data_IF_405452740313
#
_entry.id   IF_405452740313
#
_cell.length_a   1.000
_cell.length_b   1.000
_cell.length_c   1.000
_cell.angle_alpha   90.00
_cell.angle_beta   90.00
_cell.angle_gamma   90.00
#
_symmetry.space_group_name_H-M   'P 1'
#
loop_
_entity.id
_entity.type
_entity.pdbx_description
1 polymer ?
#
# COMPACT_ATOMS: atom_id res chain seq x y z
N UNK A 1 -69.50 -5.62 -37.28
CA UNK A 1 -68.74 -4.71 -36.19
C UNK A 1 -67.70 -4.99 -35.64
N UNK A 2 -66.40 -4.62 -35.82
CA UNK A 2 -65.66 -3.63 -37.04
C UNK A 2 -64.37 -4.16 -37.48
N UNK A 3 -64.16 -3.51 -38.35
CA UNK A 3 -63.28 -3.98 -39.68
C UNK A 3 -61.64 -4.04 -39.13
N UNK A 4 -61.37 -5.55 -40.04
CA UNK A 4 -60.40 -5.98 -40.39
C UNK A 4 -59.37 -4.51 -41.33
N UNK A 5 -58.06 -4.56 -41.55
CA UNK A 5 -57.64 -3.67 -42.00
C UNK A 5 -55.86 -4.50 -42.04
N UNK A 6 -56.18 -5.38 -43.01
CA UNK A 6 -54.87 -5.37 -44.56
C UNK A 6 -53.53 -5.69 -44.01
N UNK A 7 -52.40 -6.42 -44.07
CA UNK A 7 -51.39 -6.69 -44.47
C UNK A 7 -50.80 -5.48 -45.29
N UNK A 8 -49.64 -5.08 -45.65
CA UNK A 8 -48.40 -4.34 -46.77
C UNK A 8 -47.50 -4.11 -45.93
N UNK A 9 -46.64 -4.25 -46.07
CA UNK A 9 -45.05 -4.00 -46.60
C UNK A 9 -44.63 -2.60 -46.04
N UNK A 10 -43.63 -2.44 -45.32
CA UNK A 10 -42.16 -1.56 -45.54
C UNK A 10 -41.36 -1.62 -44.71
N UNK A 11 -40.48 -2.50 -45.55
CA UNK A 11 -38.53 -3.04 -45.30
C UNK A 11 -38.29 -1.55 -44.57
N UNK A 12 -37.17 -1.56 -43.87
CA UNK A 12 -36.66 -0.93 -42.75
C UNK A 12 -36.92 -0.75 -40.93
N UNK A 13 -36.37 -1.23 -40.74
CA UNK A 13 -35.16 -1.63 -39.52
C UNK A 13 -34.98 -2.93 -38.81
N UNK A 14 -33.46 -3.92 -38.96
CA UNK A 14 -33.76 -4.59 -38.34
C UNK A 14 -34.21 -4.59 -37.01
N UNK A 15 -35.27 -4.08 -36.39
CA UNK A 15 -36.47 -4.98 -34.93
C UNK A 15 -35.66 -6.66 -34.52
N UNK A 16 -34.86 -6.91 -34.57
CA UNK A 16 -34.16 -8.03 -33.00
C UNK A 16 -35.23 -7.68 -32.38
N UNK A 17 -36.32 -8.61 -32.55
CA UNK A 17 -37.10 -9.18 -31.10
C UNK A 17 -36.29 -9.87 -29.77
N UNK A 18 -35.67 -8.77 -29.26
CA UNK A 18 -35.05 -9.39 -28.35
C UNK A 18 -35.92 -9.85 -27.45
N UNK A 19 -36.50 -11.53 -27.75
CA UNK A 19 -37.12 -11.99 -26.83
C UNK A 19 -35.41 -12.79 -25.69
N UNK A 20 -35.05 -12.13 -24.78
CA UNK A 20 -34.06 -12.73 -23.58
C UNK A 20 -34.20 -12.11 -22.46
N UNK A 21 -35.06 -12.73 -21.19
CA UNK A 21 -34.66 -12.76 -19.77
C UNK A 21 -33.46 -13.12 -19.66
N UNK A 22 -32.26 -12.84 -20.36
CA UNK A 22 -31.04 -12.94 -19.67
C UNK A 22 -30.08 -11.72 -19.71
N UNK A 23 -29.15 -11.27 -19.44
CA UNK A 23 -27.89 -9.77 -19.54
C UNK A 23 -27.57 -10.24 -20.55
N UNK A 24 -26.80 -9.26 -21.62
CA UNK A 24 -25.88 -9.22 -22.24
C UNK A 24 -25.03 -10.53 -22.06
N UNK A 25 -24.31 -11.07 -23.21
CA UNK A 25 -23.06 -11.94 -23.81
C UNK A 25 -21.86 -11.78 -22.66
N UNK A 26 -22.07 -10.31 -22.55
CA UNK A 26 -20.71 -9.51 -21.83
C UNK A 26 -20.44 -9.27 -20.24
N UNK A 27 -22.14 -9.28 -19.44
CA UNK A 27 -22.78 -9.28 -18.64
C UNK A 27 -23.27 -10.72 -17.94
N UNK A 28 -23.31 -10.41 -16.30
CA UNK A 28 -23.67 -10.77 -15.32
C UNK A 28 -24.70 -10.53 -14.85
N UNK A 29 -25.57 -11.51 -14.33
CA UNK A 29 -27.19 -11.34 -13.47
C UNK A 29 -26.98 -11.23 -12.06
N UNK A 30 -27.14 -10.61 -11.24
CA UNK A 30 -27.18 -10.17 -9.70
C UNK A 30 -28.51 -11.92 -9.37
N UNK A 31 -27.97 -11.88 -8.47
CA UNK A 31 -29.26 -13.35 -8.03
C UNK A 31 -30.54 -12.48 -7.07
N UNK A 32 -30.46 -11.79 -6.83
CA UNK A 32 -31.26 -11.04 -6.03
C UNK A 32 -32.30 -9.90 -6.88
N UNK A 33 -31.08 -9.16 -7.11
CA UNK A 33 -32.24 -7.76 -7.91
C UNK A 33 -32.29 -7.56 -9.31
N UNK A 34 -31.53 -8.98 -9.67
CA UNK A 34 -31.43 -9.17 -11.19
C UNK A 34 -30.92 -8.03 -11.99
N UNK A 35 -30.14 -7.25 -11.75
CA UNK A 35 -29.19 -6.04 -12.41
C UNK A 35 -28.26 -6.68 -13.14
N UNK A 36 -28.02 -6.08 -14.45
CA UNK A 36 -26.34 -6.64 -14.97
C UNK A 36 -25.43 -6.15 -14.68
N UNK A 37 -24.10 -6.69 -14.71
CA UNK A 37 -22.91 -5.94 -14.11
C UNK A 37 -22.14 -6.58 -15.02
N UNK A 38 -21.05 -6.10 -15.05
CA UNK A 38 -20.04 -6.84 -16.42
C UNK A 38 -19.45 -7.37 -16.11
N UNK A 39 -18.23 -8.64 -16.82
CA UNK A 39 -17.84 -10.10 -16.08
C UNK A 39 -16.68 -9.45 -15.76
N UNK A 40 -16.50 -8.63 -16.21
CA UNK A 40 -14.36 -7.40 -15.71
C UNK A 40 -15.05 -7.35 -14.05
N UNK A 41 -16.38 -7.23 -14.22
CA UNK A 41 -15.99 -6.58 -12.56
C UNK A 41 -16.58 -7.69 -11.40
N UNK A 42 -16.86 -8.87 -11.82
CA UNK A 42 -16.54 -9.89 -10.77
C UNK A 42 -15.28 -9.88 -10.53
N UNK A 43 -15.38 -9.94 -8.56
CA UNK A 43 -14.29 -9.72 -7.76
C UNK A 43 -13.58 -8.81 -8.36
N UNK A 44 -13.97 -7.70 -8.33
CA UNK A 44 -13.02 -6.40 -8.96
C UNK A 44 -13.16 -5.35 -7.43
N UNK A 45 -13.21 -5.92 -6.42
CA UNK A 45 -13.13 -4.94 -5.20
C UNK A 45 -14.61 -4.48 -4.89
N UNK A 46 -15.32 -3.77 -5.86
CA UNK A 46 -16.85 -3.03 -6.26
C UNK A 46 -17.90 -3.72 -5.64
N UNK A 47 -18.44 -3.54 -4.74
CA UNK A 47 -20.56 -3.92 -4.90
C UNK A 47 -20.89 -3.59 -6.17
N UNK A 48 -20.91 -4.17 -7.14
CA UNK A 48 -21.54 -4.29 -7.76
C UNK A 48 -23.22 -4.56 -8.14
N UNK A 49 -23.56 -5.59 -7.07
CA UNK A 49 -24.75 -6.23 -6.62
C UNK A 49 -25.04 -5.40 -5.16
N UNK A 50 -26.48 -5.80 -5.09
CA UNK A 50 -26.92 -5.14 -3.60
C UNK A 50 -26.60 -5.86 -2.47
N UNK A 51 -25.97 -6.85 -2.59
CA UNK A 51 -25.36 -7.39 -1.43
C UNK A 51 -23.59 -8.04 -1.32
N UNK A 52 -23.51 -7.14 -2.72
CA UNK A 52 -21.87 -7.45 -2.87
C UNK A 52 -21.57 -8.77 -3.34
N UNK A 53 -22.62 -9.59 -3.76
CA UNK A 53 -22.36 -11.30 -4.16
C UNK A 53 -21.15 -11.25 -5.39
N UNK A 54 -20.93 -10.23 -5.96
CA UNK A 54 -20.24 -10.32 -7.25
C UNK A 54 -18.72 -10.42 -6.89
N UNK A 55 -18.32 -10.19 -5.25
CA UNK A 55 -17.51 -10.42 -4.55
C UNK A 55 -17.11 -11.29 -3.62
N UNK A 56 -18.08 -12.41 -3.35
CA UNK A 56 -18.33 -13.76 -2.96
C UNK A 56 -17.15 -14.60 -4.05
N UNK A 57 -17.03 -15.60 -3.21
CA UNK A 57 -16.78 -16.69 -3.52
C UNK A 57 -15.64 -16.89 -4.67
N UNK A 58 -14.72 -15.84 -4.94
CA UNK A 58 -13.45 -15.36 -5.53
C UNK A 58 -11.85 -16.11 -5.21
N UNK A 59 -11.57 -16.83 -6.19
CA UNK A 59 -10.19 -17.44 -6.11
C UNK A 59 -9.30 -17.01 -5.86
N UNK A 60 -9.65 -15.27 -7.40
CA UNK A 60 -8.50 -14.45 -7.43
C UNK A 60 -9.60 -13.20 -7.84
N UNK A 61 -8.66 -11.50 -7.07
CA UNK A 61 -9.36 -10.75 -8.24
C UNK A 61 -8.87 -10.91 -9.63
N UNK A 62 -9.64 -9.70 -10.70
CA UNK A 62 -9.37 -9.47 -11.53
C UNK A 62 -8.38 -8.58 -11.56
N UNK A 63 -7.21 -8.54 -12.98
CA UNK A 63 -6.62 -7.46 -13.45
C UNK A 63 -5.58 -7.32 -12.66
N UNK A 64 -4.75 -8.50 -11.92
CA UNK A 64 -3.49 -8.30 -10.70
C UNK A 64 -3.55 -7.87 -9.47
N UNK A 65 -4.98 -7.51 -9.22
CA UNK A 65 -5.37 -6.76 -7.80
C UNK A 65 -4.84 -8.17 -6.65
N UNK A 66 -4.75 -7.41 -5.51
CA UNK A 66 -4.15 -8.56 -4.19
C UNK A 66 -5.69 -8.38 -3.63
N UNK A 67 -5.81 -10.01 -3.28
CA UNK A 67 -7.04 -10.33 -2.63
C UNK A 67 -6.70 -10.15 -0.83
N UNK A 68 -7.28 -9.47 -0.40
CA UNK A 68 -7.72 -9.56 0.83
C UNK A 68 -8.84 -10.07 1.19
N UNK A 69 -8.94 -11.19 2.10
CA UNK A 69 -9.62 -12.74 1.72
C UNK A 69 -10.34 -12.16 2.99
N UNK A 70 -11.75 -12.00 3.77
CA UNK A 70 -12.17 -12.21 4.46
C UNK A 70 -13.83 -13.33 4.06
N UNK A 71 -13.33 -14.35 5.19
CA UNK A 71 -14.35 -15.30 5.15
C UNK A 71 -15.06 -15.65 3.91
N UNK A 72 -16.07 -15.20 3.50
CA UNK A 72 -16.42 -15.70 1.59
C UNK A 72 -15.90 -14.60 0.59
N UNK A 73 -16.01 -13.65 1.35
CA UNK A 73 -15.69 -12.14 1.20
C UNK A 73 -14.11 -11.69 0.87
N UNK A 74 -14.09 -10.51 -0.62
CA UNK A 74 -12.82 -10.53 -1.20
C UNK A 74 -12.54 -9.36 -1.12
N UNK A 75 -11.83 -8.66 -0.54
CA UNK A 75 -12.13 -7.02 -0.75
C UNK A 75 -9.91 -7.25 -2.04
N UNK A 76 -10.36 -6.74 -2.92
CA UNK A 76 -9.39 -6.36 -4.08
C UNK A 76 -8.88 -4.97 -3.80
N UNK A 77 -7.66 -5.23 -3.42
CA UNK A 77 -6.80 -3.92 -3.82
C UNK A 77 -5.74 -3.56 -4.73
N UNK A 78 -5.61 -2.24 -5.02
CA UNK A 78 -4.57 -1.94 -6.34
C UNK A 78 -3.62 -3.56 -6.29
N UNK A 79 -2.65 -3.52 -7.23
CA UNK A 79 -1.52 -4.49 -7.70
C UNK A 79 -0.54 -3.55 -6.98
N UNK A 80 -0.54 -2.67 -6.87
CA UNK A 80 0.78 -1.85 -6.01
C UNK A 80 1.12 -1.81 -4.59
N UNK A 81 -0.20 -2.19 -4.19
CA UNK A 81 -0.17 -2.73 -2.53
C UNK A 81 -0.06 -3.83 -2.35
N UNK A 82 0.78 -4.70 -3.04
CA UNK A 82 1.60 -6.08 -2.96
C UNK A 82 2.84 -5.49 -2.30
N UNK A 83 3.17 -6.19 -1.66
CA UNK A 83 4.49 -6.12 -1.09
C UNK A 83 5.35 -4.30 -0.89
N UNK A 84 4.41 -3.51 -0.49
CA UNK A 84 4.78 -2.25 -0.56
C UNK A 84 4.89 -1.80 1.06
N UNK A 85 4.98 -2.47 1.85
CA UNK A 85 5.67 -2.33 3.26
C UNK A 85 4.44 -1.60 3.88
N UNK A 86 3.27 -1.74 3.43
CA UNK A 86 1.98 -1.03 4.21
C UNK A 86 0.92 -2.24 4.69
N UNK A 87 0.54 -2.65 5.85
CA UNK A 87 -0.53 -3.80 5.84
C UNK A 87 -1.68 -3.14 5.62
N UNK A 88 -2.04 -3.09 4.38
CA UNK A 88 -3.73 -3.09 3.96
C UNK A 88 -4.96 -3.96 3.91
N UNK A 89 -4.33 -4.84 3.99
CA UNK A 89 -5.43 -6.12 4.02
C UNK A 89 -4.94 -6.70 5.82
N UNK A 90 -6.08 -6.90 6.40
CA UNK A 90 -6.07 -7.23 8.20
C UNK A 90 -5.70 -9.06 7.96
N UNK A 91 -4.62 -8.63 9.14
CA UNK A 91 -3.69 -10.12 8.92
C UNK A 91 -2.23 -9.66 8.08
N UNK A 92 -2.42 -8.58 7.34
CA UNK A 92 -1.32 -8.64 5.97
C UNK A 92 -0.99 -9.39 4.99
N UNK A 93 -1.85 -10.48 4.84
CA UNK A 93 -1.64 -11.06 3.23
C UNK A 93 -1.35 -10.49 2.19
N UNK A 94 -0.87 -9.50 2.04
CA UNK A 94 -0.71 -8.02 0.95
C UNK A 94 1.16 -7.91 1.32
N UNK A 95 1.13 -8.41 2.29
CA UNK A 95 2.95 -8.08 2.82
C UNK A 95 3.51 -9.55 2.94
N UNK A 96 2.57 -10.71 2.71
CA UNK A 96 3.51 -11.82 2.66
C UNK A 96 3.79 -12.78 1.39
N UNK A 97 5.16 -13.37 1.75
CA UNK A 97 5.76 -14.21 0.32
C UNK A 97 6.18 -13.27 -0.42
N UNK A 98 6.88 -12.05 -0.26
CA UNK A 98 7.32 -11.31 -0.85
C UNK A 98 8.75 -11.90 -0.97
N UNK A 99 8.76 -12.07 -2.45
CA UNK A 99 10.34 -12.38 -2.90
C UNK A 99 10.97 -11.27 -3.64
N UNK A 100 10.34 -10.15 -4.09
CA UNK A 100 10.37 -8.53 -4.56
C UNK A 100 9.84 -7.64 -3.82
N UNK A 101 10.26 -6.89 -3.11
CA UNK A 101 9.54 -5.54 -2.61
C UNK A 101 9.13 -4.58 -3.76
N UNK A 102 7.88 -4.02 -3.54
CA UNK A 102 7.20 -3.04 -4.73
C UNK A 102 7.61 -1.96 -3.52
N UNK A 103 7.80 -0.51 -4.72
CA UNK A 103 7.96 0.74 -4.44
C UNK A 103 8.55 1.34 -3.03
N UNK A 104 9.89 1.83 -3.03
CA UNK A 104 10.24 2.12 -1.82
C UNK A 104 10.78 1.72 -0.65
N UNK A 105 10.48 0.34 -0.57
CA UNK A 105 10.43 -0.98 0.52
C UNK A 105 11.15 -1.42 0.33
N UNK A 106 11.77 -1.40 1.74
CA UNK A 106 13.15 -2.63 2.15
C UNK A 106 12.53 -4.20 2.08
N UNK A 107 13.08 -5.18 1.91
CA UNK A 107 12.86 -6.71 2.16
C UNK A 107 13.80 -7.34 3.28
N UNK A 108 13.27 -7.73 4.39
CA UNK A 108 13.96 -8.36 5.54
C UNK A 108 14.61 -9.39 4.88
N UNK A 109 15.61 -9.42 4.72
CA UNK A 109 16.94 -10.42 4.14
C UNK A 109 16.38 -11.71 4.41
N UNK A 110 16.20 -12.20 5.75
CA UNK A 110 15.82 -13.71 6.26
C UNK A 110 14.21 -14.04 6.53
N UNK A 111 13.68 -13.01 5.91
CA UNK A 111 11.93 -13.03 5.68
C UNK A 111 12.04 -12.76 4.68
N UNK A 112 10.53 -13.47 3.96
CA UNK A 112 9.68 -12.89 2.65
C UNK A 112 8.50 -12.20 3.08
N UNK A 113 9.29 -10.66 3.53
CA UNK A 113 8.13 -9.58 4.06
C UNK A 113 9.03 -8.38 3.49
N UNK A 114 8.35 -7.39 3.84
CA UNK A 114 8.68 -5.83 3.28
C UNK A 114 8.41 -5.40 4.28
N UNK A 115 9.21 -4.13 4.90
CA UNK A 115 8.75 -3.13 5.08
C UNK A 115 9.04 -1.71 4.81
N UNK A 116 8.52 -0.62 5.01
CA UNK A 116 8.45 0.71 4.59
C UNK A 116 9.58 1.20 4.63
N UNK A 117 10.45 1.95 3.38
CA UNK A 117 11.63 2.40 3.52
C UNK A 117 12.03 3.58 4.76
N UNK A 118 11.04 4.17 5.17
CA UNK A 118 10.51 5.26 6.37
C UNK A 118 11.16 4.08 7.76
N UNK A 119 10.68 2.84 7.83
CA UNK A 119 11.07 1.78 8.99
C UNK A 119 12.91 1.52 9.23
N UNK A 120 13.47 1.72 8.12
CA UNK A 120 15.28 1.99 8.20
C UNK A 120 15.04 2.73 9.07
N UNK A 121 16.10 2.17 10.35
CA UNK A 121 16.92 3.12 11.16
C UNK A 121 15.97 3.82 12.25
N UNK A 122 14.41 3.59 12.34
CA UNK A 122 13.54 4.47 13.02
C UNK A 122 13.48 3.91 14.51
N UNK A 123 14.32 2.89 14.89
CA UNK A 123 15.02 2.31 16.56
C UNK A 123 14.05 1.53 17.22
N UNK A 124 13.13 1.29 15.78
CA UNK A 124 12.22 -0.28 15.69
C UNK A 124 12.86 -1.23 15.53
N UNK A 125 13.11 -2.68 15.85
CA UNK A 125 12.98 -3.91 15.14
C UNK A 125 11.77 -4.17 14.33
N UNK A 126 11.41 -3.90 13.11
CA UNK A 126 10.44 -4.09 12.22
C UNK A 126 11.21 -5.53 11.62
N UNK A 127 12.01 -6.21 11.69
CA UNK A 127 12.56 -6.92 10.47
C UNK A 127 13.40 -7.72 12.03
N UNK A 128 12.53 -9.35 11.87
CA UNK A 128 13.22 -10.79 13.02
C UNK A 128 14.65 -10.55 13.31
N UNK A 129 15.55 -10.18 12.44
CA UNK A 129 16.43 -10.00 12.37
C UNK A 129 17.58 -8.81 12.76
N UNK A 130 16.48 -7.93 13.04
CA UNK A 130 17.13 -6.92 13.30
C UNK A 130 18.08 -5.88 12.20
N UNK A 131 17.37 -6.39 10.55
CA UNK A 131 18.50 -5.98 9.79
C UNK A 131 18.28 -4.30 9.23
N UNK A 132 17.23 -4.24 9.42
CA UNK A 132 15.96 -2.93 9.04
C UNK A 132 16.81 -1.95 10.19
N UNK A 133 17.72 -2.20 11.06
CA UNK A 133 18.36 -1.44 12.35
C UNK A 133 19.79 -1.53 12.07
N UNK A 134 20.36 -2.41 11.26
CA UNK A 134 21.91 -2.74 10.97
C UNK A 134 22.66 -1.83 10.12
N UNK A 135 23.38 -1.04 10.44
CA UNK A 135 24.32 0.00 9.40
C UNK A 135 23.63 0.78 8.84
N UNK A 136 22.86 1.36 9.71
CA UNK A 136 21.93 2.65 10.27
C UNK A 136 23.23 4.08 10.60
N UNK A 137 23.86 3.12 11.06
CA UNK A 137 25.53 4.31 11.32
C UNK A 137 26.24 3.51 11.26
N UNK A 138 26.84 3.26 9.60
CA UNK A 138 27.87 4.19 8.70
C UNK A 138 26.96 5.25 8.22
N UNK A 139 27.72 6.01 8.85
CA UNK A 139 27.39 7.52 8.05
C UNK A 139 28.22 8.04 7.06
N UNK A 140 28.00 8.38 5.76
CA UNK A 140 28.68 8.63 4.80
C UNK A 140 30.37 8.86 5.13
N UNK A 141 30.88 8.79 4.43
CA UNK A 141 32.83 8.82 4.50
C UNK A 141 32.90 10.35 4.76
N UNK A 142 31.90 11.17 4.62
CA UNK A 142 31.96 12.40 5.21
C UNK A 142 31.18 12.88 5.88
N UNK A 143 30.55 11.95 7.41
CA UNK A 143 29.91 12.44 8.16
C UNK A 143 30.43 12.08 9.50
N UNK A 144 29.81 12.41 10.77
CA UNK A 144 30.42 12.18 12.05
C UNK A 144 28.47 11.41 12.55
N UNK A 145 28.99 10.09 13.29
CA UNK A 145 28.08 9.47 14.05
C UNK A 145 27.94 10.37 15.55
N UNK A 146 26.78 10.77 16.18
CA UNK A 146 26.22 11.26 17.11
C UNK A 146 26.42 10.03 18.40
N UNK A 147 26.87 10.32 19.30
CA UNK A 147 27.15 8.82 20.66
C UNK A 147 25.99 9.04 21.24
N UNK A 148 24.64 9.31 21.68
CA UNK A 148 23.86 9.95 22.12
C UNK A 148 22.80 10.01 21.44
N UNK A 149 22.53 10.64 20.31
CA UNK A 149 21.09 10.72 19.71
C UNK A 149 21.26 9.46 18.39
N UNK A 150 22.63 8.92 18.09
CA UNK A 150 22.61 8.29 17.09
C UNK A 150 22.20 9.12 15.92
N UNK A 151 22.16 9.93 15.66
CA UNK A 151 22.31 10.74 14.02
C UNK A 151 23.79 11.26 13.37
N UNK A 152 23.23 11.24 12.54
CA UNK A 152 24.84 11.98 11.59
C UNK A 152 24.73 13.30 11.55
N UNK A 153 25.64 13.82 12.01
CA UNK A 153 25.72 15.38 11.17
C UNK A 153 26.92 14.99 10.15
N UNK A 154 27.10 16.65 9.13
CA UNK A 154 27.87 16.16 7.95
C UNK A 154 29.38 16.73 8.38
N UNK A 155 30.29 16.48 7.42
CA UNK A 155 32.04 17.03 8.69
C UNK A 155 32.05 18.27 8.50
N UNK A 156 31.00 19.31 7.99
CA UNK A 156 30.99 20.98 8.19
C UNK A 156 30.57 21.29 9.11
N UNK A 157 29.71 20.94 9.71
CA UNK A 157 29.31 20.71 11.73
C UNK A 157 29.77 20.22 12.84
N UNK A 158 31.46 19.93 12.27
CA UNK A 158 32.29 19.52 13.22
C UNK A 158 32.84 20.87 13.35
N UNK A 159 32.76 20.81 14.68
CA UNK A 159 33.59 21.81 15.19
C UNK A 159 33.44 24.03 14.29
N UNK A 160 31.78 23.94 14.26
CA UNK A 160 31.65 24.49 13.52
C UNK A 160 30.73 25.78 13.99
N UNK A 161 30.97 25.92 15.90
CA UNK A 161 30.63 26.43 17.10
C UNK A 161 28.83 26.07 17.05
N UNK A 162 27.81 25.35 16.07
CA UNK A 162 26.83 25.23 16.66
C UNK A 162 26.70 23.33 17.78
N UNK A 163 25.93 23.50 18.43
CA UNK A 163 25.84 21.87 19.05
C UNK A 163 25.13 21.60 18.03
N UNK A 164 25.39 20.63 17.30
CA UNK A 164 24.13 19.83 15.82
C UNK A 164 23.84 18.50 16.95
N UNK A 165 25.29 18.54 17.51
CA UNK A 165 25.17 16.28 18.31
C UNK A 165 24.65 16.22 19.84
N UNK A 166 24.36 17.59 20.20
CA UNK A 166 23.99 17.30 21.84
C UNK A 166 25.04 17.42 22.48
N UNK A 167 25.16 17.79 23.49
CA UNK A 167 26.27 17.62 24.70
C UNK A 167 27.34 18.38 24.41
N UNK A 168 27.51 19.06 23.19
CA UNK A 168 28.83 19.72 22.52
C UNK A 168 29.94 18.80 21.97
N UNK A 169 29.40 17.30 21.71
CA UNK A 169 30.23 16.36 20.42
C UNK A 169 31.09 16.50 20.00
N UNK A 170 30.36 17.37 19.14
CA UNK A 170 30.94 17.74 18.05
C UNK A 170 31.31 19.09 18.08
N UNK A 171 31.70 19.66 18.96
CA UNK A 171 32.13 21.16 19.46
C UNK A 171 33.01 20.99 20.55
N UNK A 172 33.24 19.81 21.12
CA UNK A 172 34.20 19.61 21.83
C UNK A 172 34.39 20.48 23.64
N UNK A 173 35.60 21.43 23.47
CA UNK A 173 35.12 22.53 24.06
C UNK A 173 35.38 23.88 23.67
N UNK A 174 34.06 23.88 23.44
CA UNK A 174 33.88 25.65 22.69
C UNK A 174 33.37 26.34 23.68
N UNK A 175 33.57 27.90 23.52
CA UNK A 175 33.11 29.00 24.90
C UNK A 175 31.53 28.98 25.00
N UNK A 176 31.39 28.74 23.67
CA UNK A 176 29.61 28.66 23.32
C UNK A 176 28.79 27.63 23.90
N UNK A 177 29.94 26.52 24.51
CA UNK A 177 28.61 25.27 25.21
C UNK A 177 28.74 25.30 26.66
N UNK A 178 28.91 26.75 26.96
CA UNK A 178 29.92 26.61 28.68
C UNK A 178 28.59 27.70 29.01
N UNK A 179 27.65 28.50 28.39
CA UNK A 179 26.63 29.34 29.19
C UNK A 179 25.78 28.86 29.97
N UNK A 180 25.69 27.87 30.38
CA UNK A 180 24.80 27.12 31.46
C UNK A 180 24.94 26.53 32.55
N UNK A 181 26.47 26.30 32.95
CA UNK A 181 27.37 26.28 33.99
C UNK A 181 27.64 27.57 34.70
N UNK A 182 26.97 28.17 35.41
CA UNK A 182 27.61 29.35 36.46
C UNK A 182 28.15 28.21 37.80
N UNK A 183 29.70 27.48 37.32
CA UNK A 183 30.42 26.96 38.55
C UNK A 183 30.99 28.21 39.18
N UNK A 184 30.65 27.92 40.23
CA UNK A 184 31.52 28.97 41.15
C UNK A 184 32.55 28.17 41.54
N UNK A 185 33.49 28.66 41.01
CA UNK A 185 35.01 28.60 41.79
C UNK A 185 35.22 29.86 42.30
N UNK A 186 35.42 30.40 43.73
CA UNK A 186 35.56 31.28 44.24
C UNK A 186 35.36 31.17 45.76
#
# INVERSE_FOLDING_TARGET
MQRNYSLIWLVIIGLHVANGENCPSDELECRIDKQCYPKENRCNGIEDCHDGEDEYECDACNGGAVPCRRSSYVKCLPSETRCDGIMACQGAPDEENCTVCNKNAFKCPKEERCIQEKRLCDGTADCNDFADELGCWECGADELICPFSLECIHANKILDGNNDCGECYDEGYSEECFNGMLIIFA
#
